data_IF_502252478107
#
_entry.id   IF_502252478107
#
_cell.length_a   1.000
_cell.length_b   1.000
_cell.length_c   1.000
_cell.angle_alpha   90.00
_cell.angle_beta   90.00
_cell.angle_gamma   90.00
#
_symmetry.space_group_name_H-M   'P 1'
#
loop_
_entity.id
_entity.type
_entity.pdbx_description
1 polymer ?
#
# COMPACT_ATOMS: atom_id res chain seq x y z
N UNK A 1 -4.76 20.05 -8.76
CA UNK A 1 -3.91 19.48 -8.25
C UNK A 1 -3.13 19.74 -7.42
N UNK A 2 -2.26 19.79 -6.36
CA UNK A 2 -1.40 20.30 -5.99
C UNK A 2 -0.05 19.74 -6.29
N UNK A 3 1.03 20.21 -7.07
CA UNK A 3 2.11 19.81 -6.77
C UNK A 3 3.19 21.03 -6.70
N UNK A 4 4.69 20.66 -6.15
CA UNK A 4 5.32 20.76 -6.44
C UNK A 4 5.92 21.83 -7.86
N UNK A 5 6.21 23.14 -8.32
CA UNK A 5 6.97 23.46 -8.81
C UNK A 5 7.48 22.63 -9.94
N UNK A 6 8.74 22.08 -9.32
CA UNK A 6 9.83 21.29 -9.53
C UNK A 6 9.40 19.40 -9.86
N UNK A 7 8.20 19.16 -9.55
CA UNK A 7 7.80 17.77 -8.95
C UNK A 7 7.70 17.84 -10.94
N UNK A 8 8.48 16.60 -11.50
CA UNK A 8 7.98 15.77 -12.34
C UNK A 8 6.93 15.27 -12.71
N UNK A 9 6.01 15.12 -12.19
CA UNK A 9 4.79 14.78 -12.67
C UNK A 9 3.84 16.06 -13.31
N UNK A 10 4.21 17.41 -13.23
CA UNK A 10 3.62 18.59 -13.34
C UNK A 10 2.75 18.70 -14.77
N UNK A 11 4.07 18.07 -15.95
CA UNK A 11 3.61 18.19 -17.40
C UNK A 11 2.56 17.24 -17.75
N UNK A 12 2.63 15.85 -17.01
CA UNK A 12 1.69 14.69 -17.35
C UNK A 12 0.52 14.49 -16.79
N UNK A 13 0.46 15.62 -15.88
CA UNK A 13 -1.04 15.81 -14.72
C UNK A 13 -1.33 16.75 -15.75
N UNK A 14 -0.79 17.93 -16.88
CA UNK A 14 -1.39 19.17 -17.05
C UNK A 14 -1.83 18.21 -19.08
N UNK A 15 -1.03 17.15 -18.71
CA UNK A 15 -1.56 16.31 -20.51
C UNK A 15 -2.60 15.74 -20.05
N UNK A 16 -2.96 15.38 -18.84
CA UNK A 16 -4.18 14.61 -18.47
C UNK A 16 -5.58 15.78 -18.32
N UNK A 17 -5.14 17.19 -18.43
CA UNK A 17 -5.84 18.03 -18.55
C UNK A 17 -6.41 18.17 -17.28
N UNK A 18 -5.16 18.42 -15.97
CA UNK A 18 -5.72 18.57 -14.50
C UNK A 18 -4.85 19.80 -14.49
N UNK A 19 -5.87 20.92 -14.19
CA UNK A 19 -4.67 22.11 -13.52
C UNK A 19 -4.03 21.69 -12.40
N UNK A 20 -2.73 22.07 -12.31
CA UNK A 20 -1.83 22.11 -11.61
C UNK A 20 -1.62 23.37 -10.91
N UNK A 21 -1.66 23.46 -9.38
CA UNK A 21 -1.23 24.45 -9.01
C UNK A 21 -0.14 24.20 -7.63
N UNK A 22 0.40 25.17 -6.92
CA UNK A 22 0.93 25.16 -5.57
C UNK A 22 0.06 24.79 -4.42
N UNK A 23 0.73 23.85 -3.89
CA UNK A 23 -0.17 22.58 -3.13
C UNK A 23 -1.03 23.71 -1.68
N UNK A 24 -0.48 24.91 -1.51
CA UNK A 24 -1.23 25.66 -0.60
C UNK A 24 -2.53 26.15 -0.99
N UNK A 25 -2.23 26.79 -2.35
CA UNK A 25 -3.63 27.01 -3.19
C UNK A 25 -4.54 26.45 -3.72
N UNK A 26 -4.00 25.00 -3.96
CA UNK A 26 -5.04 23.61 -4.25
C UNK A 26 -5.49 23.59 -2.83
N UNK A 27 -5.56 23.74 -1.60
CA UNK A 27 -5.78 23.12 -0.94
C UNK A 27 -6.98 24.51 -0.36
N UNK A 28 -6.31 25.74 -0.79
CA UNK A 28 -7.48 26.96 -0.08
C UNK A 28 -8.57 26.69 -1.11
N UNK A 29 -8.62 25.74 -2.35
CA UNK A 29 -9.95 25.54 -2.71
C UNK A 29 -10.80 24.42 -2.36
N UNK A 30 -10.06 23.52 -2.20
CA UNK A 30 -10.59 22.26 -1.99
C UNK A 30 -11.55 21.95 -0.64
N UNK A 31 -12.53 21.11 -0.90
CA UNK A 31 -13.34 21.04 -0.02
C UNK A 31 -13.09 19.52 0.03
N UNK A 32 -12.34 18.72 -0.30
CA UNK A 32 -11.68 17.41 0.06
C UNK A 32 -10.33 17.47 -0.16
N UNK A 33 -9.14 17.13 0.60
CA UNK A 33 -7.58 16.78 0.48
C UNK A 33 -7.35 15.81 0.59
N UNK A 34 -7.35 15.10 -0.31
CA UNK A 34 -6.44 13.65 -0.82
C UNK A 34 -5.41 13.62 -0.56
N UNK A 35 -4.63 13.11 0.28
CA UNK A 35 -3.12 13.42 0.51
C UNK A 35 -2.50 11.91 -0.26
N UNK A 36 -1.86 12.02 -1.27
CA UNK A 36 -1.25 10.88 -2.01
C UNK A 36 0.37 11.01 -1.88
N UNK A 37 1.00 11.83 -1.06
CA UNK A 37 2.52 11.61 -0.87
C UNK A 37 2.73 10.58 -0.34
N UNK A 38 4.37 10.10 -0.59
CA UNK A 38 5.10 9.41 0.51
C UNK A 38 4.90 9.66 1.67
N UNK A 39 4.90 8.67 2.56
CA UNK A 39 4.48 8.86 4.26
C UNK A 39 5.61 9.75 4.95
N UNK A 40 6.59 9.66 4.54
CA UNK A 40 7.71 10.16 4.63
C UNK A 40 7.61 12.01 4.55
N UNK A 41 6.75 11.90 3.47
CA UNK A 41 6.81 13.92 3.40
C UNK A 41 5.31 14.42 3.83
N UNK A 42 4.44 13.84 4.05
CA UNK A 42 2.60 13.58 4.48
C UNK A 42 2.88 14.91 5.34
N UNK A 43 3.70 14.49 6.71
CA UNK A 43 3.64 15.44 7.97
C UNK A 43 4.03 16.78 7.91
N UNK A 44 5.29 17.17 7.01
CA UNK A 44 6.02 18.32 6.80
C UNK A 44 5.00 19.53 5.57
N UNK A 45 4.92 18.32 4.61
CA UNK A 45 3.69 19.27 4.12
C UNK A 45 2.27 19.25 4.32
N UNK A 46 1.51 18.34 5.11
CA UNK A 46 0.99 19.18 5.90
C UNK A 46 0.97 20.34 7.17
N UNK A 47 1.71 20.10 7.83
CA UNK A 47 2.08 21.37 8.69
C UNK A 47 2.53 22.93 7.78
N UNK A 48 3.22 22.29 6.27
CA UNK A 48 3.80 23.93 5.69
C UNK A 48 2.70 24.13 5.18
N UNK A 49 2.14 23.51 4.13
CA UNK A 49 1.20 23.84 3.16
C UNK A 49 -0.36 22.94 3.19
N UNK A 50 -0.79 22.69 4.00
CA UNK A 50 -2.48 21.93 4.04
C UNK A 50 -2.73 22.39 4.90
N UNK A 51 -2.15 22.37 6.74
CA UNK A 51 -3.04 22.63 7.93
C UNK A 51 -3.57 24.39 7.87
N UNK A 52 -2.58 25.25 7.25
CA UNK A 52 -2.77 26.64 7.71
C UNK A 52 -3.83 27.12 6.06
N UNK A 53 -4.14 26.06 5.03
CA UNK A 53 -4.69 27.03 4.12
C UNK A 53 -6.19 25.96 3.91
N UNK A 54 -6.57 24.58 5.00
CA UNK A 54 -7.66 24.19 4.94
C UNK A 54 -8.57 25.00 5.13
N UNK A 55 -9.76 24.93 4.60
CA UNK A 55 -11.19 25.66 4.43
C UNK A 55 -11.71 24.95 5.85
N UNK A 56 -12.25 26.15 6.28
CA UNK A 56 -13.98 25.44 7.89
C UNK A 56 -13.95 24.02 7.27
N UNK A 57 -14.18 23.23 8.02
CA UNK A 57 -15.19 21.82 7.53
C UNK A 57 -14.48 21.11 6.13
N UNK A 58 -13.23 21.36 5.88
CA UNK A 58 -12.55 20.88 4.91
C UNK A 58 -12.09 19.42 5.18
N UNK A 59 -12.40 18.09 4.04
CA UNK A 59 -12.50 16.94 4.67
C UNK A 59 -11.00 16.59 4.33
N UNK A 60 -10.25 15.86 4.96
CA UNK A 60 -8.80 14.93 4.86
C UNK A 60 -8.95 13.91 4.52
N UNK A 61 -8.34 13.02 3.68
CA UNK A 61 -8.36 11.95 2.94
C UNK A 61 -6.92 11.29 2.79
N UNK A 62 -7.70 9.99 3.02
CA UNK A 62 -6.24 9.72 2.74
C UNK A 62 -5.75 7.84 2.33
N UNK A 63 -4.58 7.63 1.64
CA UNK A 63 -5.26 5.95 0.69
C UNK A 63 -4.12 5.19 1.88
N UNK A 64 -3.93 5.68 3.05
CA UNK A 64 -3.17 5.06 3.85
C UNK A 64 -3.15 5.19 5.21
N UNK A 65 -3.46 4.87 6.16
CA UNK A 65 -3.15 5.13 7.62
C UNK A 65 -2.00 5.35 8.33
N UNK A 66 -0.78 5.46 7.95
CA UNK A 66 0.64 5.70 8.42
C UNK A 66 0.49 6.53 9.72
N UNK A 67 0.60 8.16 8.33
CA UNK A 67 0.41 9.00 9.45
C UNK A 67 -0.46 10.07 10.44
N UNK A 68 -1.72 9.13 10.36
CA UNK A 68 -2.94 9.72 11.29
C UNK A 68 -2.75 8.52 12.27
N UNK A 69 -2.26 7.09 12.12
CA UNK A 69 -2.29 6.12 13.28
C UNK A 69 -1.04 6.15 14.07
N UNK A 70 -0.13 6.34 13.33
CA UNK A 70 1.34 7.07 14.21
C UNK A 70 1.65 8.55 14.43
N UNK A 71 0.77 8.95 14.67
CA UNK A 71 0.47 10.59 14.88
C UNK A 71 1.32 11.40 14.60
N UNK A 72 2.09 11.09 12.98
CA UNK A 72 2.72 12.40 12.85
C UNK A 72 1.28 13.22 11.72
N UNK A 73 0.52 12.98 11.70
CA UNK A 73 -0.18 14.38 11.32
C UNK A 73 -1.69 13.88 12.24
N UNK A 74 -1.99 14.99 12.59
CA UNK A 74 -3.11 15.38 14.25
C UNK A 74 -4.17 16.66 13.42
N UNK A 75 -4.94 16.17 12.33
CA UNK A 75 -5.95 17.26 12.16
C UNK A 75 -6.66 17.78 12.92
N UNK A 76 -7.45 18.68 13.48
CA UNK A 76 -8.53 19.57 14.12
C UNK A 76 -9.90 18.86 14.33
N UNK A 77 -10.09 18.79 15.79
CA UNK A 77 -11.31 18.09 15.54
C UNK A 77 -13.21 18.53 14.73
N UNK A 78 -12.44 19.76 13.99
CA UNK A 78 -13.74 20.14 13.13
C UNK A 78 -13.30 20.06 12.01
N UNK A 79 -12.70 18.84 11.37
CA UNK A 79 -12.64 18.23 9.78
C UNK A 79 -12.77 16.97 10.03
N UNK A 80 -13.52 16.94 8.87
CA UNK A 80 -13.56 15.52 8.61
C UNK A 80 -12.47 14.55 8.30
N UNK A 81 -12.39 13.50 8.77
CA UNK A 81 -10.81 13.07 8.30
C UNK A 81 -11.61 11.12 8.06
N UNK A 82 -11.12 10.65 6.71
CA UNK A 82 -11.20 9.16 6.28
C UNK A 82 -10.65 8.87 5.39
N UNK A 83 -10.39 7.38 5.26
CA UNK A 83 -9.70 6.42 4.39
C UNK A 83 -10.08 5.69 3.42
N UNK A 84 -9.94 6.06 2.03
CA UNK A 84 -10.24 5.15 1.40
C UNK A 84 -8.89 4.25 0.41
N UNK A 85 -8.56 3.30 1.21
CA UNK A 85 -7.58 2.25 0.89
C UNK A 85 -7.44 1.12 -0.16
N UNK A 86 -7.04 1.45 -1.60
CA UNK A 86 -7.15 0.48 -2.90
C UNK A 86 -5.93 -0.66 -2.44
N UNK A 87 -6.59 -2.01 -2.25
CA UNK A 87 -5.54 -2.79 -1.98
C UNK A 87 -4.85 -3.42 -3.40
N UNK A 88 -4.59 -2.56 -3.67
CA UNK A 88 -2.97 -2.38 -5.20
C UNK A 88 -2.78 -1.21 -5.43
N UNK A 89 -1.46 -1.56 -6.27
CA UNK A 89 -0.57 -0.21 -6.92
C UNK A 89 -1.35 0.82 -7.38
N UNK A 90 -1.18 2.07 -7.11
CA UNK A 90 -1.61 3.23 -8.09
C UNK A 90 -2.37 3.05 -9.40
N UNK A 91 -1.25 2.53 -9.92
CA UNK A 91 -1.70 2.51 -11.65
C UNK A 91 -2.28 1.44 -11.98
N UNK A 92 -2.52 0.49 -11.20
CA UNK A 92 -3.52 -0.49 -11.27
C UNK A 92 -4.71 -0.49 -11.22
N UNK A 93 -5.04 0.72 -9.74
CA UNK A 93 -6.33 1.24 -9.93
C UNK A 93 -6.66 2.01 -10.93
N UNK A 94 -5.88 2.58 -11.60
CA UNK A 94 -5.91 3.24 -12.43
C UNK A 94 -6.41 2.58 -13.99
N UNK A 95 -5.76 1.44 -14.17
CA UNK A 95 -6.10 0.37 -15.43
C UNK A 95 -7.30 -0.27 -15.33
N UNK A 96 -7.61 -0.51 -13.79
CA UNK A 96 -8.71 -1.19 -13.78
C UNK A 96 -10.32 -0.52 -13.80
N UNK A 97 -9.83 0.81 -13.24
CA UNK A 97 -10.80 1.86 -13.13
C UNK A 97 -11.29 1.97 -14.68
N UNK A 98 -10.14 2.47 -15.57
CA UNK A 98 -10.43 2.04 -17.41
C UNK A 98 -10.73 1.46 -17.90
N UNK A 99 -10.88 0.31 -17.66
CA UNK A 99 -11.14 -1.14 -17.76
C UNK A 99 -12.81 -1.39 -17.54
N UNK A 100 -13.46 -0.43 -16.95
CA UNK A 100 -14.67 -0.27 -16.58
C UNK A 100 -14.96 -1.45 -15.57
N UNK A 101 -13.88 -1.89 -14.73
CA UNK A 101 -13.74 -2.56 -13.19
C UNK A 101 -13.23 -1.70 -12.03
N UNK A 102 -12.82 -2.59 -10.88
CA UNK A 102 -12.37 -2.04 -9.59
C UNK A 102 -11.57 -2.93 -9.11
N UNK A 103 -10.47 -1.84 -8.37
CA UNK A 103 -10.08 -2.68 -7.28
C UNK A 103 -10.49 -3.03 -6.28
N UNK A 104 -10.78 -3.50 -4.52
CA UNK A 104 -11.11 -3.19 -3.68
C UNK A 104 -10.68 -2.50 -2.86
N UNK A 105 -11.31 -1.95 -1.84
CA UNK A 105 -10.83 -1.01 -0.85
C UNK A 105 -11.43 -1.28 0.51
N UNK A 106 -10.59 -1.03 1.32
CA UNK A 106 -10.91 -0.95 2.43
C UNK A 106 -11.20 0.31 2.31
N UNK A 107 -11.77 1.13 4.15
CA UNK A 107 -12.87 2.29 3.98
C UNK A 107 -12.98 2.59 5.99
N UNK A 108 -11.97 4.25 5.89
CA UNK A 108 -12.84 3.73 7.30
C UNK A 108 -12.63 5.41 7.72
N UNK A 109 -13.77 5.90 8.72
CA UNK A 109 -13.74 7.50 9.28
C UNK A 109 -13.13 7.41 10.25
N UNK A 110 -12.33 8.45 10.95
CA UNK A 110 -11.48 9.21 11.81
C UNK A 110 -11.99 9.91 12.80
N UNK A 111 -12.17 11.15 12.15
CA UNK A 111 -13.27 12.26 12.61
C UNK A 111 -14.19 12.26 11.53
N UNK A 112 -15.91 12.44 12.74
CA UNK A 112 -16.99 12.95 11.85
C UNK A 112 -17.41 14.03 12.77
N UNK A 113 -17.30 14.95 12.74
CA UNK A 113 -18.01 16.40 13.26
C UNK A 113 -19.40 16.72 12.90
N UNK A 114 -19.95 16.74 11.86
CA UNK A 114 -21.23 16.73 11.12
C UNK A 114 -21.82 15.64 10.91
N UNK A 115 -20.99 14.39 11.35
CA UNK A 115 -22.27 13.01 10.87
C UNK A 115 -22.02 12.62 9.07
N UNK A 116 -21.45 13.48 8.39
CA UNK A 116 -21.48 13.36 7.24
C UNK A 116 -20.15 12.98 6.63
N UNK A 117 -19.26 12.20 7.00
CA UNK A 117 -18.16 11.50 6.50
C UNK A 117 -18.08 10.38 5.81
N UNK A 118 -18.95 9.40 6.43
CA UNK A 118 -19.35 7.91 6.12
C UNK A 118 -20.00 8.15 4.80
N UNK A 119 -20.96 8.97 4.45
CA UNK A 119 -21.09 9.50 3.49
C UNK A 119 -20.36 9.73 2.31
N UNK A 120 -19.72 10.57 2.61
CA UNK A 120 -18.15 11.43 1.50
C UNK A 120 -17.84 10.13 1.15
N UNK A 121 -16.88 9.25 2.54
CA UNK A 121 -16.26 8.61 2.44
C UNK A 121 -16.36 7.66 1.39
N UNK A 122 -17.65 7.02 1.20
CA UNK A 122 -18.26 6.00 0.48
C UNK A 122 -18.42 6.45 -1.46
N UNK A 123 -18.49 8.01 -1.40
CA UNK A 123 -19.00 8.44 -2.72
C UNK A 123 -17.42 8.51 -3.45
N UNK A 124 -16.60 8.91 -2.49
CA UNK A 124 -15.42 8.85 -2.94
C UNK A 124 -14.68 7.46 -3.04
N UNK A 125 -15.51 6.22 -2.53
CA UNK A 125 -14.67 5.09 -3.08
C UNK A 125 -15.49 4.40 -4.42
N UNK A 126 -17.14 5.04 -5.12
CA UNK A 126 -17.52 4.84 -5.58
C UNK A 126 -16.69 5.60 -6.87
N UNK A 127 -16.67 6.43 -7.01
CA UNK A 127 -16.16 7.70 -7.62
C UNK A 127 -15.03 6.60 -8.30
N UNK A 128 -13.83 6.46 -7.44
CA UNK A 128 -12.75 5.84 -7.90
C UNK A 128 -13.21 4.09 -8.33
N UNK A 129 -14.31 3.66 -8.55
CA UNK A 129 -14.74 2.66 -9.26
C UNK A 129 -14.63 1.65 -8.38
N UNK A 130 -14.44 1.65 -6.83
CA UNK A 130 -13.82 0.35 -5.90
C UNK A 130 -15.30 -0.42 -5.87
N UNK A 131 -16.33 0.28 -5.82
CA UNK A 131 -17.46 -0.72 -5.37
C UNK A 131 -17.92 -1.33 -6.18
N UNK A 132 -17.09 -1.12 -7.75
CA UNK A 132 -17.66 -2.35 -8.16
C UNK A 132 -17.02 -3.80 -8.19
N UNK A 133 -15.40 -3.42 -7.52
CA UNK A 133 -14.95 -4.86 -6.90
C UNK A 133 -15.72 -4.95 -5.55
N UNK A 134 -15.45 -3.91 -4.48
CA UNK A 134 -16.11 -4.28 -3.07
C UNK A 134 -15.34 -3.31 -2.31
N UNK A 135 -16.15 -2.99 -0.87
CA UNK A 135 -15.35 -2.09 -0.18
C UNK A 135 -15.78 -2.84 1.39
N UNK A 136 -14.30 -2.72 2.24
CA UNK A 136 -14.98 -3.47 3.27
C UNK A 136 -14.56 -2.20 4.70
N UNK A 137 -15.19 -2.28 5.90
CA UNK A 137 -15.07 -1.00 6.89
C UNK A 137 -13.74 -1.71 7.36
N UNK A 138 -13.16 -0.25 8.12
CA UNK A 138 -12.09 -0.82 9.14
C UNK A 138 -11.72 0.27 10.20
N UNK A 139 -10.59 0.72 10.36
CA UNK A 139 -10.23 1.29 11.31
C UNK A 139 -8.91 1.65 10.32
N UNK A 140 -8.42 3.14 11.07
CA UNK A 140 -7.13 3.34 10.98
C UNK A 140 -6.17 2.95 10.93
N UNK A 141 -6.30 2.20 12.14
CA UNK A 141 -5.23 1.20 13.24
C UNK A 141 -5.12 0.01 12.26
N UNK A 142 -6.22 -0.67 11.69
CA UNK A 142 -6.24 -2.04 11.02
C UNK A 142 -5.78 -2.01 10.03
N UNK A 143 -6.21 -1.23 9.42
CA UNK A 143 -5.39 -0.88 8.11
C UNK A 143 -4.29 -0.47 7.87
N UNK A 144 -3.50 -0.07 8.73
CA UNK A 144 -2.56 0.67 8.88
C UNK A 144 -1.47 -0.63 9.37
N UNK A 145 -1.37 -1.12 10.15
CA UNK A 145 -1.24 -2.20 11.04
C UNK A 145 -0.97 -3.44 9.79
N UNK A 146 -2.01 -4.42 9.17
CA UNK A 146 -2.07 -5.02 8.45
C UNK A 146 -1.52 -5.04 7.03
N UNK A 147 -1.60 -3.78 6.37
CA UNK A 147 -1.04 -3.47 5.15
C UNK A 147 0.51 -3.20 5.11
N UNK A 148 0.82 -2.95 6.36
CA UNK A 148 2.40 -2.93 6.49
C UNK A 148 2.82 -4.62 6.83
N UNK A 149 2.19 -5.16 7.69
CA UNK A 149 2.39 -6.21 8.05
C UNK A 149 2.24 -7.49 6.50
N UNK A 150 1.25 -7.20 5.50
CA UNK A 150 1.35 -7.89 4.43
C UNK A 150 2.45 -7.38 3.57
N UNK A 151 2.75 -6.24 2.97
CA UNK A 151 4.13 -5.95 2.48
C UNK A 151 5.10 -6.41 3.32
N UNK A 152 5.34 -6.30 4.00
CA UNK A 152 6.83 -6.76 4.76
C UNK A 152 7.11 -8.43 4.80
N UNK A 153 5.96 -8.87 5.12
CA UNK A 153 6.34 -10.23 5.39
C UNK A 153 5.92 -11.21 4.81
N UNK A 154 4.83 -10.75 3.38
CA UNK A 154 4.48 -11.64 2.28
C UNK A 154 4.25 -11.39 1.00
N UNK A 155 3.64 -10.58 1.03
CA UNK A 155 3.51 -9.63 -0.70
C UNK A 155 5.00 -9.05 -1.21
N UNK A 156 5.96 -8.76 -0.68
CA UNK A 156 7.18 -7.53 -0.84
C UNK A 156 8.27 -8.61 -0.41
N UNK A 157 8.52 -8.35 1.14
CA UNK A 157 9.47 -9.40 1.50
C UNK A 157 9.21 -10.97 1.75
N UNK A 158 8.36 -11.34 1.68
CA UNK A 158 8.13 -13.30 1.61
C UNK A 158 8.57 -13.26 0.22
N UNK A 159 7.39 -13.32 -1.08
CA UNK A 159 7.34 -13.66 -2.10
C UNK A 159 8.43 -13.11 -2.72
N UNK A 160 9.13 -12.28 -3.10
CA UNK A 160 10.33 -12.02 -3.65
C UNK A 160 11.79 -12.44 -3.01
N UNK A 161 11.89 -12.53 -1.50
CA UNK A 161 13.22 -13.50 -1.34
C UNK A 161 13.02 -15.16 -1.42
N UNK A 162 11.64 -15.33 -1.43
CA UNK A 162 11.34 -17.13 -1.84
C UNK A 162 11.68 -16.77 -2.67
N UNK A 163 11.60 -16.31 -3.89
CA UNK A 163 11.95 -16.60 -5.61
C UNK A 163 13.81 -16.20 -5.62
N UNK A 164 13.67 -15.42 -5.01
CA UNK A 164 15.55 -15.24 -5.03
C UNK A 164 16.11 -16.28 -4.55
N UNK A 165 15.79 -16.71 -3.01
CA UNK A 165 16.61 -17.64 -2.78
C UNK A 165 16.07 -18.98 -3.83
N UNK A 166 15.00 -19.35 -3.68
CA UNK A 166 15.21 -20.58 -4.72
C UNK A 166 15.44 -20.64 -6.59
N UNK A 167 15.87 -19.31 -6.92
CA UNK A 167 16.60 -19.23 -8.35
C UNK A 167 17.61 -19.23 -7.48
N UNK A 168 18.42 -19.25 -6.93
CA UNK A 168 19.83 -19.02 -6.32
C UNK A 168 20.38 -20.38 -6.25
N UNK A 169 18.98 -21.50 -5.11
CA UNK A 169 19.84 -22.71 -5.31
C UNK A 169 19.49 -23.43 -6.01
N UNK A 170 18.62 -23.43 -7.42
CA UNK A 170 18.28 -24.01 -8.39
C UNK A 170 19.79 -23.72 -9.55
N UNK A 171 19.70 -22.75 -9.32
CA UNK A 171 21.35 -21.92 -10.03
C UNK A 171 22.73 -22.43 -9.72
N UNK A 172 23.12 -22.23 -8.24
CA UNK A 172 23.92 -23.17 -7.64
C UNK A 172 24.17 -24.68 -7.74
N UNK A 173 23.08 -25.49 -8.01
CA UNK A 173 22.69 -26.78 -8.33
C UNK A 173 22.97 -27.01 -9.46
N UNK A 174 23.43 -26.09 -10.45
CA UNK A 174 23.92 -26.04 -12.02
C UNK A 174 22.68 -26.09 -13.49
N UNK A 175 21.56 -25.65 -12.69
CA UNK A 175 20.22 -25.93 -13.71
C UNK A 175 20.27 -24.26 -14.46
N UNK A 176 19.61 -24.24 -15.64
CA UNK A 176 19.67 -23.01 -16.67
C UNK A 176 19.44 -22.04 -15.74
N UNK A 177 19.80 -20.75 -15.75
CA UNK A 177 19.03 -19.71 -15.32
C UNK A 177 17.87 -19.58 -15.93
N UNK A 178 17.46 -19.35 -16.70
CA UNK A 178 16.34 -19.46 -17.99
C UNK A 178 15.16 -20.58 -17.37
N UNK A 179 15.54 -21.69 -16.85
CA UNK A 179 14.56 -22.75 -16.62
C UNK A 179 14.11 -22.10 -14.87
N UNK A 180 15.37 -22.20 -13.79
CA UNK A 180 15.10 -21.45 -12.90
C UNK A 180 14.00 -20.20 -12.98
N UNK A 181 14.23 -19.33 -13.51
CA UNK A 181 13.08 -18.17 -13.50
C UNK A 181 12.25 -18.93 -14.06
N UNK A 182 11.73 -19.15 -14.66
CA UNK A 182 10.35 -19.89 -15.12
C UNK A 182 9.79 -20.60 -14.16
N UNK A 183 10.36 -21.56 -13.41
CA UNK A 183 9.85 -22.08 -12.61
C UNK A 183 9.33 -21.64 -11.23
N UNK A 184 10.74 -21.02 -10.44
CA UNK A 184 10.42 -20.12 -9.21
C UNK A 184 9.68 -18.85 -9.29
N UNK A 185 9.60 -18.05 -10.51
CA UNK A 185 9.36 -16.51 -10.75
C UNK A 185 7.73 -16.57 -11.74
N UNK A 186 7.94 -16.62 -12.83
CA UNK A 186 6.88 -16.43 -14.15
C UNK A 186 5.77 -17.20 -13.98
N UNK A 187 5.53 -18.58 -13.04
CA UNK A 187 4.77 -19.52 -12.86
C UNK A 187 3.76 -18.90 -11.68
N UNK A 188 4.99 -18.18 -10.88
CA UNK A 188 4.23 -18.15 -9.58
C UNK A 188 3.09 -17.41 -9.74
N UNK A 189 2.88 -16.10 -10.70
CA UNK A 189 1.64 -15.51 -11.30
C UNK A 189 0.30 -15.95 -11.84
N UNK A 190 0.48 -17.36 -12.26
CA UNK A 190 -0.51 -18.47 -12.72
C UNK A 190 -0.90 -18.92 -11.36
N UNK A 191 -0.12 -19.11 -10.68
CA UNK A 191 -0.71 -20.07 -9.15
C UNK A 191 -1.40 -18.92 -8.22
N UNK A 192 -1.03 -17.48 -8.17
CA UNK A 192 -1.78 -16.19 -7.48
C UNK A 192 -2.99 -16.06 -8.31
N UNK A 193 -3.36 -15.93 -9.79
CA UNK A 193 -4.19 -15.98 -10.36
C UNK A 193 -5.24 -17.19 -9.86
N UNK A 194 -5.12 -18.40 -9.55
CA UNK A 194 -5.69 -19.13 -9.31
C UNK A 194 -6.36 -19.40 -7.93
N UNK A 195 -5.30 -18.74 -7.01
CA UNK A 195 -5.74 -18.34 -5.45
C UNK A 195 -6.44 -17.40 -5.44
N UNK A 196 -6.45 -16.37 -6.49
CA UNK A 196 -7.59 -15.14 -6.41
C UNK A 196 -9.23 -15.87 -6.90
N UNK A 197 -8.77 -16.45 -7.89
CA UNK A 197 -9.94 -16.82 -8.53
C UNK A 197 -11.25 -17.40 -7.21
N UNK A 198 -10.50 -19.12 -6.48
CA UNK A 198 -11.16 -19.81 -5.93
C UNK A 198 -10.36 -20.03 -4.30
N UNK A 199 -9.59 -19.32 -3.71
CA UNK A 199 -8.70 -19.43 -2.73
C UNK A 199 -7.24 -20.53 -2.84
N UNK A 200 -6.80 -20.59 -1.59
CA UNK A 200 -5.46 -21.41 -1.77
C UNK A 200 -5.78 -22.99 -1.89
N UNK A 201 -7.29 -23.53 -1.67
CA UNK A 201 -7.24 -24.32 -1.55
C UNK A 201 -7.95 -25.09 -3.42
N UNK A 202 -8.25 -24.35 -4.01
CA UNK A 202 -8.52 -24.20 -5.79
C UNK A 202 -7.03 -23.68 -6.24
N UNK A 203 -5.88 -23.30 -6.22
CA UNK A 203 -5.20 -23.43 -6.78
C UNK A 203 -3.92 -24.63 -6.22
N UNK A 204 -4.10 -25.61 -4.63
CA UNK A 204 -3.74 -27.01 -4.63
C UNK A 204 -4.08 -27.74 -5.94
N UNK A 205 -5.82 -27.65 -5.63
CA UNK A 205 -6.74 -29.19 -6.51
C UNK A 205 -6.39 -28.66 -8.07
N UNK A 206 -6.06 -27.78 -8.21
CA UNK A 206 -5.54 -27.45 -10.02
C UNK A 206 -3.96 -27.83 -10.01
N UNK A 207 -3.19 -28.32 -8.99
CA UNK A 207 -1.76 -29.08 -9.71
C UNK A 207 -2.01 -30.17 -9.64
N UNK A 208 -0.58 -31.00 -9.90
CA UNK A 208 -0.98 -32.76 -9.83
C UNK A 208 -0.25 -33.34 -8.61
N UNK A 209 -0.94 -34.15 -8.63
CA UNK A 209 -0.93 -35.11 -7.11
C UNK A 209 0.65 -34.89 -6.39
N UNK A 210 1.77 -34.96 -7.08
CA UNK A 210 3.25 -34.28 -6.91
C UNK A 210 3.33 -33.27 -6.39
N UNK A 211 2.94 -32.15 -6.77
CA UNK A 211 2.55 -30.90 -6.78
C UNK A 211 2.01 -30.52 -5.53
N UNK A 212 1.01 -31.07 -5.22
CA UNK A 212 0.27 -31.18 -3.94
C UNK A 212 1.37 -32.04 -2.81
N UNK A 213 1.50 -33.32 -2.82
CA UNK A 213 2.38 -34.00 -2.03
C UNK A 213 3.57 -33.09 -1.58
N UNK A 214 4.25 -32.53 -2.65
CA UNK A 214 5.56 -31.89 -1.65
C UNK A 214 4.91 -30.33 -1.31
N UNK A 215 3.92 -30.00 -1.15
CA UNK A 215 3.50 -29.02 -0.66
C UNK A 215 3.50 -29.02 0.58
N UNK A 216 2.53 -30.38 0.71
CA UNK A 216 2.05 -30.92 2.41
C UNK A 216 3.28 -31.05 3.26
N UNK A 217 4.37 -31.52 2.51
CA UNK A 217 5.64 -32.09 3.00
C UNK A 217 6.45 -31.40 3.36
N UNK A 218 6.62 -29.89 2.44
CA UNK A 218 7.52 -28.45 2.48
C UNK A 218 7.91 -28.91 4.10
N UNK A 219 9.36 -28.35 3.79
CA UNK A 219 9.59 -27.62 5.94
C UNK A 219 10.42 -26.47 5.12
N UNK A 220 10.28 -25.83 4.18
CA UNK A 220 10.68 -24.13 4.03
C UNK A 220 9.60 -23.14 4.91
N UNK A 221 8.99 -23.00 4.98
CA UNK A 221 7.93 -22.26 5.75
C UNK A 221 7.61 -23.14 7.15
N UNK A 222 8.45 -22.69 8.38
CA UNK A 222 8.10 -23.19 9.46
C UNK A 222 7.24 -22.37 11.18
N UNK A 223 7.19 -23.01 11.76
CA UNK A 223 6.88 -22.16 13.33
C UNK A 223 7.82 -21.09 13.30
N UNK A 224 8.95 -21.26 13.18
CA UNK A 224 9.95 -19.98 12.96
C UNK A 224 9.77 -19.29 12.50
N UNK A 225 9.93 -19.45 11.31
CA UNK A 225 9.14 -18.07 10.27
C UNK A 225 7.70 -17.56 10.38
N UNK A 226 6.59 -18.39 11.26
CA UNK A 226 5.77 -17.63 12.11
C UNK A 226 5.77 -17.07 13.18
N UNK A 227 7.18 -17.11 14.17
CA UNK A 227 7.28 -16.55 15.32
C UNK A 227 8.73 -14.89 14.59
N UNK A 228 8.85 -15.22 13.55
CA UNK A 228 9.59 -14.13 12.66
C UNK A 228 8.17 -13.18 12.39
N UNK A 229 7.28 -13.68 11.91
CA UNK A 229 6.45 -13.14 11.68
C UNK A 229 5.86 -12.11 12.77
N UNK A 230 5.17 -12.99 13.70
CA UNK A 230 5.25 -11.96 15.12
C UNK A 230 5.98 -10.80 15.19
N UNK A 231 6.87 -10.98 15.76
CA UNK A 231 8.43 -10.37 15.77
C UNK A 231 8.06 -9.07 14.99
N UNK A 232 7.46 -9.16 13.70
CA UNK A 232 7.54 -8.34 12.86
C UNK A 232 5.82 -7.25 12.94
N UNK A 233 5.57 -7.99 13.13
CA UNK A 233 4.26 -7.49 13.50
C UNK A 233 3.98 -6.64 14.86
N UNK A 234 4.78 -7.01 15.99
CA UNK A 234 4.94 -6.07 17.13
C UNK A 234 5.94 -5.25 16.41
N UNK A 235 6.35 -4.94 16.41
CA UNK A 235 7.30 -3.76 15.95
C UNK A 235 6.79 -2.74 14.83
N UNK A 236 5.80 -3.28 14.31
CA UNK A 236 4.82 -2.76 13.79
C UNK A 236 3.46 -1.81 14.34
N UNK A 237 3.03 -2.87 15.45
CA UNK A 237 1.96 -2.03 16.43
C UNK A 237 2.61 -1.53 17.30
N UNK A 238 3.83 -1.39 17.95
CA UNK A 238 4.45 -0.65 18.71
C UNK A 238 4.85 0.63 18.61
N UNK A 239 4.82 0.79 16.95
CA UNK A 239 5.73 1.80 16.28
C UNK A 239 6.95 2.08 16.29
N UNK A 240 7.59 0.78 16.28
CA UNK A 240 8.71 0.71 16.34
C UNK A 240 9.64 0.76 15.19
N UNK A 241 9.04 0.26 14.11
CA UNK A 241 8.94 0.16 12.99
C UNK A 241 9.01 1.32 11.98
N UNK A 242 7.84 2.08 12.19
CA UNK A 242 7.47 3.53 11.53
C UNK A 242 8.43 4.42 12.09
N UNK A 243 9.02 4.77 13.34
CA UNK A 243 10.01 5.13 13.83
C UNK A 243 11.37 5.44 13.24
N UNK A 244 11.88 4.24 13.09
CA UNK A 244 13.65 3.76 12.96
C UNK A 244 13.08 3.88 10.71
N UNK A 245 12.06 4.05 10.27
CA UNK A 245 11.96 4.14 8.93
C UNK A 245 12.00 6.04 8.45
N UNK A 246 10.85 6.71 9.93
CA UNK A 246 10.95 8.08 9.75
C UNK A 246 12.64 8.81 9.83
N UNK A 247 13.68 7.75 10.95
CA UNK A 247 14.02 8.42 11.59
C UNK A 247 15.17 8.70 10.49
N UNK A 248 15.36 6.90 9.48
CA UNK A 248 16.07 7.29 8.44
C UNK A 248 15.86 8.05 7.33
N UNK A 249 14.68 8.51 7.23
CA UNK A 249 14.52 9.15 5.79
C UNK A 249 14.80 10.87 6.36
N UNK A 250 15.12 11.14 7.75
CA UNK A 250 15.02 12.07 8.51
C UNK A 250 16.63 13.05 8.23
N UNK A 251 17.41 11.47 8.73
CA UNK A 251 18.59 11.45 8.21
C UNK A 251 19.48 11.51 6.51
N UNK A 252 18.63 11.76 5.58
CA UNK A 252 18.44 11.66 4.40
C UNK A 252 18.33 9.94 3.50
N UNK A 253 18.04 9.43 4.16
CA UNK A 253 17.75 7.83 3.84
C UNK A 253 19.24 7.12 3.71
N UNK A 254 20.25 6.74 4.64
CA UNK A 254 21.05 6.55 4.24
C UNK A 254 21.21 4.75 4.38
N UNK A 255 20.42 4.36 5.58
CA UNK A 255 20.11 2.79 5.37
C UNK A 255 18.99 2.36 3.80
N UNK A 256 18.28 3.22 4.14
CA UNK A 256 17.54 2.83 2.84
C UNK A 256 18.36 2.66 1.56
N UNK A 257 18.79 3.47 1.14
CA UNK A 257 19.84 3.96 -0.09
C UNK A 257 20.64 2.51 -0.41
N UNK A 258 21.55 2.04 0.65
CA UNK A 258 22.49 1.06 0.92
C UNK A 258 21.40 -0.21 1.14
N UNK A 259 20.17 -0.75 1.34
CA UNK A 259 19.21 -1.34 1.24
C UNK A 259 19.05 -1.87 -0.24
N UNK A 260 18.83 -0.91 -1.31
CA UNK A 260 18.63 -0.63 -2.20
C UNK A 260 19.66 -1.07 -3.05
N UNK A 261 20.72 -0.32 -2.88
CA UNK A 261 21.76 -1.34 -4.20
C UNK A 261 22.07 -2.44 -3.41
N UNK A 262 22.12 -3.00 -2.47
CA UNK A 262 22.41 -4.61 -2.50
C UNK A 262 21.36 -5.63 -2.80
N UNK A 263 20.31 -4.99 -3.30
CA UNK A 263 18.75 -5.55 -3.54
C UNK A 263 18.51 -5.36 -5.10
N UNK A 264 19.46 -4.40 -6.04
CA UNK A 264 19.26 -3.92 -7.25
C UNK A 264 20.14 -4.73 -8.51
#
# INVERSE_FOLDING_TARGET
VGLRPTSKSVEYAKEQGLEVKPVAEAVAEADVVMILLPDQYQAAVYKKDVEPNLKPGAALAFAHGFNIHYGYIKPSEDHPVFMVAPKGPGHIVRREYAAGRGVPVVVAVEQDPDGKTWPLCLAYAKALGALRAGAIKTTFTEETETDLFGEQDVLMGGINHLCDMGFDVLTEAGYQPEIAYFEVFHELKMLVDLANEGGLNKARWSCSDTAQYGDYTSTVITEETKKRMQYQLKRIQDGSFAKEFMDDQAAGAPKFKKLQEEYS
#
